data_IF_011051506411
#
_entry.id   IF_011051506411
#
_cell.length_a   1.000
_cell.length_b   1.000
_cell.length_c   1.000
_cell.angle_alpha   90.00
_cell.angle_beta   90.00
_cell.angle_gamma   90.00
#
_symmetry.space_group_name_H-M   'P 1'
#
loop_
_entity.id
_entity.type
_entity.pdbx_description
1 polymer ?
#
# COMPACT_ATOMS: atom_id res chain seq x y z
N UNK A 1 -4.43 12.05 -46.46
CA UNK A 1 -4.00 12.42 -45.40
C UNK A 1 -5.14 12.04 -44.28
N UNK A 2 -4.43 11.48 -43.52
CA UNK A 2 -5.24 10.73 -42.53
C UNK A 2 -4.76 11.15 -41.40
N UNK A 3 -5.78 11.95 -40.81
CA UNK A 3 -5.77 12.69 -39.55
C UNK A 3 -6.74 11.90 -39.00
N UNK A 4 -6.00 10.26 -37.84
CA UNK A 4 -6.74 9.61 -36.76
C UNK A 4 -5.58 9.60 -35.82
N UNK A 5 -5.89 9.70 -34.62
CA UNK A 5 -5.36 9.30 -33.33
C UNK A 5 -3.57 9.27 -33.37
N UNK A 6 -3.74 10.76 -32.94
CA UNK A 6 -2.57 10.69 -31.34
C UNK A 6 -3.44 9.72 -30.32
N UNK A 7 -3.36 8.72 -29.90
CA UNK A 7 -3.23 8.30 -29.05
C UNK A 7 -1.61 8.10 -28.60
N UNK A 8 -0.69 8.95 -27.86
CA UNK A 8 0.14 8.74 -27.31
C UNK A 8 0.08 7.97 -26.47
N UNK A 9 0.00 7.56 -25.95
CA UNK A 9 -0.55 6.49 -24.26
C UNK A 9 0.68 7.74 -23.49
N UNK A 10 0.13 8.40 -22.76
CA UNK A 10 0.59 8.87 -21.62
C UNK A 10 -0.07 8.16 -20.43
N UNK A 11 0.94 6.44 -20.94
CA UNK A 11 0.93 5.84 -19.75
C UNK A 11 2.39 6.49 -19.24
N UNK A 12 2.40 7.82 -18.83
CA UNK A 12 2.91 8.23 -17.38
C UNK A 12 2.69 6.84 -16.45
N UNK A 13 4.52 6.24 -16.17
CA UNK A 13 4.95 5.22 -15.09
C UNK A 13 4.16 5.34 -13.99
N UNK A 14 3.35 5.06 -13.65
CA UNK A 14 3.23 5.07 -11.96
C UNK A 14 4.27 5.05 -11.13
N UNK A 15 4.70 6.42 -10.85
CA UNK A 15 5.89 6.44 -10.17
C UNK A 15 5.49 5.37 -8.47
N UNK A 16 7.09 5.01 -8.46
CA UNK A 16 7.09 3.72 -7.32
C UNK A 16 6.00 4.37 -6.39
N UNK A 17 6.36 5.69 -5.30
CA UNK A 17 6.15 6.80 -4.51
C UNK A 17 4.32 6.54 -4.95
N UNK A 18 3.85 6.58 -6.08
CA UNK A 18 1.98 6.75 -6.07
C UNK A 18 1.16 5.54 -6.16
N UNK A 19 2.16 4.71 -6.62
CA UNK A 19 1.71 3.08 -6.35
C UNK A 19 1.83 2.80 -4.88
N UNK A 20 2.90 3.22 -4.13
CA UNK A 20 3.16 3.14 -2.79
C UNK A 20 2.21 3.96 -1.61
N UNK A 21 1.51 5.13 -2.22
CA UNK A 21 0.25 6.05 -1.51
C UNK A 21 -1.14 5.46 -1.65
N UNK A 22 -0.89 4.85 -2.95
CA UNK A 22 -2.30 3.69 -3.14
C UNK A 22 -2.66 2.99 -2.50
N UNK A 23 -1.46 2.17 -2.63
CA UNK A 23 -1.90 0.24 -1.84
C UNK A 23 -1.79 0.57 -0.43
N UNK A 24 -1.11 2.04 0.23
CA UNK A 24 -1.06 2.48 1.63
C UNK A 24 -3.01 2.65 1.70
N UNK A 25 -3.10 3.57 0.59
CA UNK A 25 -4.89 3.68 0.68
C UNK A 25 -5.82 2.65 0.91
N UNK A 26 -5.60 1.59 0.09
CA UNK A 26 -6.36 0.38 -0.01
C UNK A 26 -6.67 -0.14 1.40
N UNK A 27 -4.91 -0.61 1.53
CA UNK A 27 -4.95 -1.86 2.88
C UNK A 27 -5.88 -0.66 4.46
N UNK A 28 -5.31 0.68 4.47
CA UNK A 28 -6.35 1.30 5.12
C UNK A 28 -7.67 1.46 5.14
N UNK A 29 -8.13 1.76 4.02
CA UNK A 29 -9.59 1.13 3.75
C UNK A 29 -10.17 -0.15 4.32
N UNK A 30 -9.75 -1.53 4.10
CA UNK A 30 -9.95 -2.72 4.60
C UNK A 30 -9.57 -2.65 6.08
N UNK A 31 -8.29 -2.63 6.50
CA UNK A 31 -7.97 -2.19 8.26
C UNK A 31 -9.35 -1.83 8.73
N UNK A 32 -9.80 -0.57 8.39
CA UNK A 32 -11.02 -0.05 9.15
C UNK A 32 -12.12 -0.48 9.16
N UNK A 33 -12.16 -1.04 7.94
CA UNK A 33 -13.59 -2.22 8.05
C UNK A 33 -13.12 -3.25 8.75
N UNK A 34 -12.25 -3.99 8.54
CA UNK A 34 -12.41 -5.57 9.44
C UNK A 34 -11.46 -5.56 11.14
N UNK A 35 -10.43 -4.71 11.44
CA UNK A 35 -10.10 -4.80 12.52
C UNK A 35 -9.59 -3.03 12.49
N UNK A 36 -10.77 -2.13 13.02
CA UNK A 36 -10.44 -0.51 13.04
C UNK A 36 -9.34 -0.38 14.05
N UNK A 37 -9.40 -0.98 15.34
CA UNK A 37 -8.70 -1.22 16.61
C UNK A 37 -7.19 -0.79 16.14
N UNK A 38 -6.42 -1.47 15.22
CA UNK A 38 -5.09 -1.34 14.42
C UNK A 38 -4.72 -0.13 13.43
N UNK A 39 -6.07 0.43 13.20
CA UNK A 39 -6.01 1.21 12.05
C UNK A 39 -5.13 2.40 11.91
N UNK A 40 -4.21 2.80 13.24
CA UNK A 40 -3.78 3.71 14.00
C UNK A 40 -1.67 3.18 13.92
N UNK A 41 -2.08 2.39 13.29
CA UNK A 41 -0.89 1.76 13.04
C UNK A 41 0.01 1.95 11.81
N UNK A 42 -0.50 2.20 10.91
CA UNK A 42 0.17 2.91 9.41
C UNK A 42 -0.48 4.35 9.50
N UNK A 43 0.15 4.71 10.52
CA UNK A 43 -0.13 6.33 10.59
C UNK A 43 0.72 6.57 11.42
N UNK A 44 0.90 6.21 12.81
CA UNK A 44 1.76 6.51 14.13
C UNK A 44 3.44 6.07 13.71
N UNK A 45 4.21 7.38 14.06
CA UNK A 45 5.73 6.85 14.03
C UNK A 45 5.88 5.68 15.06
N UNK A 46 6.04 4.72 14.95
CA UNK A 46 6.28 3.49 16.24
C UNK A 46 5.92 3.97 17.53
N UNK A 47 4.72 3.37 17.52
CA UNK A 47 4.43 3.13 18.86
C UNK A 47 4.78 1.70 19.72
N UNK A 48 4.87 1.39 20.89
CA UNK A 48 4.74 -0.31 21.17
C UNK A 48 3.50 -0.87 20.90
N UNK A 49 3.85 -1.99 20.42
CA UNK A 49 2.90 -3.30 20.16
C UNK A 49 1.94 -3.19 21.14
N UNK A 50 0.64 -3.66 20.88
CA UNK A 50 -0.88 -3.93 22.21
C UNK A 50 -0.37 -4.62 22.52
N UNK A 51 -0.50 -4.35 24.41
CA UNK A 51 -0.39 -5.57 25.45
C UNK A 51 -1.17 -6.77 25.24
N UNK A 52 -2.43 -6.34 24.44
CA UNK A 52 -3.39 -7.62 23.95
C UNK A 52 -3.18 -8.40 22.74
N UNK A 53 -2.77 -9.75 23.15
CA UNK A 53 -2.37 -10.56 21.96
C UNK A 53 -2.81 -10.39 21.24
N UNK A 54 -4.02 -10.51 20.94
CA UNK A 54 -4.75 -10.51 19.53
C UNK A 54 -4.85 -9.58 19.01
N UNK A 55 -4.62 -8.53 18.84
CA UNK A 55 -3.97 -6.83 18.64
C UNK A 55 -2.61 -6.83 18.29
N UNK A 56 -1.46 -7.43 19.40
CA UNK A 56 -0.56 -7.50 19.03
C UNK A 56 -0.40 -8.44 17.62
N UNK A 57 -0.80 -9.58 17.33
CA UNK A 57 -1.05 -10.82 16.07
C UNK A 57 -1.88 -9.97 15.22
N UNK A 58 -3.00 -9.01 15.12
CA UNK A 58 -3.26 -8.38 13.67
C UNK A 58 -1.90 -7.40 13.75
N UNK A 59 -1.76 -6.66 14.59
CA UNK A 59 -0.89 -5.14 14.29
C UNK A 59 0.56 -6.12 13.28
N UNK A 60 1.16 -7.25 13.72
CA UNK A 60 2.21 -7.73 13.10
C UNK A 60 1.72 -8.36 11.42
N UNK A 61 0.60 -8.59 11.29
CA UNK A 61 -0.39 -8.95 10.26
C UNK A 61 -0.09 -7.93 9.10
N UNK A 62 -0.74 -6.90 9.93
CA UNK A 62 -0.94 -5.22 9.36
C UNK A 62 0.55 -5.21 8.66
N UNK A 63 1.76 -5.31 9.67
CA UNK A 63 2.89 -4.49 9.64
C UNK A 63 3.36 -5.71 7.80
N UNK A 64 3.19 -7.09 8.35
CA UNK A 64 3.53 -8.24 7.15
C UNK A 64 3.18 -7.78 5.76
N UNK A 65 1.60 -7.70 6.24
CA UNK A 65 0.65 -7.07 4.74
C UNK A 65 1.46 -5.96 3.81
N UNK A 66 1.81 -5.06 4.82
CA UNK A 66 2.65 -3.26 4.36
C UNK A 66 3.54 -3.46 3.90
N UNK A 67 5.10 -4.84 4.41
CA UNK A 67 5.97 -4.88 3.73
C UNK A 67 5.78 -5.90 2.19
N UNK A 68 5.33 -6.91 2.33
CA UNK A 68 4.97 -7.46 1.58
C UNK A 68 4.35 -6.25 0.21
N UNK A 69 3.55 -5.71 0.09
CA UNK A 69 3.59 -4.73 -0.87
C UNK A 69 4.39 -3.92 -1.61
N UNK A 70 4.88 -3.45 -0.34
CA UNK A 70 6.22 -2.72 -0.51
C UNK A 70 7.63 -3.33 -1.47
N UNK A 71 7.94 -4.52 -1.72
CA UNK A 71 8.69 -5.56 -2.19
C UNK A 71 8.07 -6.28 -3.22
N UNK A 72 6.25 -6.14 -3.87
CA UNK A 72 5.80 -6.27 -4.84
C UNK A 72 5.80 -4.71 -5.42
N UNK A 73 6.15 -3.72 -5.17
CA UNK A 73 6.32 -2.52 -5.87
C UNK A 73 7.95 -2.48 -6.59
N UNK A 74 8.48 -2.75 -5.83
CA UNK A 74 10.35 -2.89 -5.46
C UNK A 74 10.44 -3.38 -6.82
N UNK A 75 9.75 -5.19 -7.13
CA UNK A 75 10.54 -6.05 -7.89
C UNK A 75 9.45 -5.25 -8.98
N UNK A 76 8.22 -4.87 -9.19
CA UNK A 76 7.70 -4.53 -10.45
C UNK A 76 8.88 -3.73 -10.72
N UNK A 77 9.16 -2.50 -10.25
CA UNK A 77 9.86 -1.46 -10.59
C UNK A 77 11.11 -2.45 -11.37
N UNK A 78 11.52 -3.12 -10.58
CA UNK A 78 13.18 -3.42 -11.07
C UNK A 78 12.98 -4.26 -12.74
N UNK A 79 11.80 -4.91 -12.65
CA UNK A 79 11.28 -5.65 -13.78
C UNK A 79 10.83 -4.86 -15.13
N UNK A 80 10.73 -3.57 -15.04
CA UNK A 80 10.68 -2.54 -16.02
C UNK A 80 12.00 -2.07 -16.34
#
# INVERSE_FOLDING_TARGET
MSLALEISSSETPLHSEDVKEHLLGLLRTIIVDREPRVAGLLTSAAGALPADRELRIASLQVIGIWFNLLNIIEENAAMR
#
